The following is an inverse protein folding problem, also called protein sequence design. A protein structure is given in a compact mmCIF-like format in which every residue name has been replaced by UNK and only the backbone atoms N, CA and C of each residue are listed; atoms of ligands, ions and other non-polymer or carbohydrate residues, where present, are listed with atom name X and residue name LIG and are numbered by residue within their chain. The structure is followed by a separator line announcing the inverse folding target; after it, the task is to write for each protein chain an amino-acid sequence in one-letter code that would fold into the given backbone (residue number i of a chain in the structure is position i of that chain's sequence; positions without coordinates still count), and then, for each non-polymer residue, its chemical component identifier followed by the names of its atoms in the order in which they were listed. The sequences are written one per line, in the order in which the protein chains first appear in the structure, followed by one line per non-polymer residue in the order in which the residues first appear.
data_IF_692520846833
#
_entry.id   IF_692520846833
#
_cell.length_a   1.000
_cell.length_b   1.000
_cell.length_c   1.000
_cell.angle_alpha   90.00
_cell.angle_beta   90.00
_cell.angle_gamma   90.00
#
_symmetry.space_group_name_H-M   'P 1'
#
loop_
_entity.id
_entity.type
_entity.pdbx_description
1 polymer ?
2 water ?
#
# COMPACT_ATOMS: atom_id res chain seq x y z
N UNK A 7 -15.69 -7.00 9.32
CA UNK A 7 -14.71 -6.81 8.21
C UNK A 7 -13.69 -5.71 8.49
N UNK A 8 -12.40 -6.05 8.51
CA UNK A 8 -11.38 -5.02 8.76
C UNK A 8 -11.46 -3.99 7.63
N UNK A 9 -11.23 -2.71 7.95
CA UNK A 9 -11.29 -1.62 6.97
C UNK A 9 -10.21 -1.54 5.92
N UNK A 10 -10.63 -1.10 4.72
CA UNK A 10 -9.72 -0.91 3.61
C UNK A 10 -9.47 0.58 3.48
N UNK A 11 -8.22 0.99 3.64
CA UNK A 11 -7.87 2.40 3.49
C UNK A 11 -7.19 2.54 2.14
N UNK A 12 -7.64 3.50 1.35
CA UNK A 12 -7.08 3.72 0.03
C UNK A 12 -6.47 5.11 -0.09
N UNK A 13 -5.26 5.17 -0.57
CA UNK A 13 -4.58 6.44 -0.76
C UNK A 13 -4.30 6.59 -2.23
N UNK A 14 -5.02 7.51 -2.88
CA UNK A 14 -4.86 7.74 -4.30
C UNK A 14 -3.98 8.99 -4.45
N UNK A 15 -2.90 8.86 -5.24
CA UNK A 15 -1.95 9.95 -5.41
C UNK A 15 -1.60 10.22 -6.87
N UNK A 16 -1.35 11.48 -7.18
CA UNK A 16 -0.95 11.88 -8.53
C UNK A 16 0.41 11.24 -8.82
N UNK A 17 0.44 10.36 -9.81
CA UNK A 17 1.65 9.66 -10.19
C UNK A 17 2.75 10.57 -10.74
N UNK A 18 2.41 11.37 -11.74
CA UNK A 18 3.39 12.28 -12.35
C UNK A 18 3.90 13.37 -11.43
N UNK A 19 3.19 13.63 -10.32
CA UNK A 19 3.62 14.66 -9.39
C UNK A 19 4.68 14.11 -8.43
N UNK A 20 4.90 12.80 -8.49
CA UNK A 20 5.89 12.14 -7.64
C UNK A 20 5.42 12.12 -6.20
N UNK A 21 4.11 11.95 -5.98
CA UNK A 21 3.60 11.92 -4.62
C UNK A 21 3.53 10.51 -4.05
N UNK A 22 4.18 9.56 -4.75
CA UNK A 22 4.24 8.19 -4.28
C UNK A 22 4.94 8.12 -2.93
N UNK A 23 6.07 8.81 -2.81
CA UNK A 23 6.83 8.79 -1.55
C UNK A 23 5.98 9.20 -0.36
N UNK A 24 5.25 10.29 -0.48
CA UNK A 24 4.42 10.73 0.64
C UNK A 24 3.24 9.81 0.89
N UNK A 25 2.71 9.20 -0.17
CA UNK A 25 1.60 8.28 -0.01
C UNK A 25 2.08 7.04 0.73
N UNK A 26 3.22 6.49 0.31
CA UNK A 26 3.78 5.31 0.94
C UNK A 26 4.21 5.57 2.38
N UNK A 27 4.63 6.79 2.67
CA UNK A 27 5.04 7.13 4.03
C UNK A 27 3.80 7.11 4.94
N UNK A 28 2.74 7.75 4.48
CA UNK A 28 1.51 7.79 5.26
C UNK A 28 0.94 6.39 5.46
N UNK A 29 1.03 5.55 4.43
CA UNK A 29 0.53 4.19 4.55
C UNK A 29 1.25 3.48 5.69
N UNK A 30 2.57 3.66 5.76
CA UNK A 30 3.35 3.03 6.83
C UNK A 30 3.02 3.62 8.19
N UNK A 31 2.77 4.92 8.25
CA UNK A 31 2.43 5.55 9.53
C UNK A 31 1.13 4.93 10.07
N UNK A 32 0.17 4.67 9.18
CA UNK A 32 -1.09 4.09 9.59
C UNK A 32 -0.94 2.62 9.97
N UNK A 33 -0.21 1.86 9.17
CA UNK A 33 -0.05 0.45 9.46
C UNK A 33 0.85 0.19 10.66
N UNK A 34 1.81 1.06 10.92
CA UNK A 34 2.68 0.89 12.08
C UNK A 34 1.91 1.25 13.35
N UNK A 35 0.94 2.15 13.22
CA UNK A 35 0.14 2.58 14.37
C UNK A 35 -1.06 1.69 14.65
N UNK A 36 -1.81 1.33 13.62
CA UNK A 36 -2.99 0.51 13.80
C UNK A 36 -2.78 -0.98 13.55
N UNK A 37 -1.72 -1.30 12.83
CA UNK A 37 -1.43 -2.70 12.56
C UNK A 37 -2.58 -3.48 11.97
N UNK A 38 -2.84 -4.66 12.55
CA UNK A 38 -3.91 -5.54 12.10
C UNK A 38 -5.33 -5.01 12.27
N UNK A 39 -5.49 -3.85 12.91
CA UNK A 39 -6.82 -3.29 13.07
C UNK A 39 -7.31 -2.82 11.69
N UNK A 40 -6.38 -2.75 10.74
CA UNK A 40 -6.72 -2.35 9.39
C UNK A 40 -6.66 -3.57 8.48
N UNK A 41 -7.60 -3.68 7.56
CA UNK A 41 -7.59 -4.81 6.66
C UNK A 41 -6.43 -4.64 5.68
N UNK A 42 -6.24 -3.40 5.23
CA UNK A 42 -5.16 -3.10 4.31
C UNK A 42 -5.09 -1.60 4.01
N UNK A 43 -3.99 -1.21 3.38
CA UNK A 43 -3.80 0.15 2.96
C UNK A 43 -3.32 0.03 1.53
N UNK A 44 -4.10 0.56 0.60
CA UNK A 44 -3.73 0.48 -0.81
C UNK A 44 -3.20 1.80 -1.36
N UNK A 45 -2.14 1.68 -2.13
CA UNK A 45 -1.50 2.83 -2.78
C UNK A 45 -2.06 2.77 -4.20
N UNK A 46 -2.85 3.77 -4.56
CA UNK A 46 -3.51 3.81 -5.87
C UNK A 46 -3.05 4.96 -6.78
N UNK A 47 -2.31 4.62 -7.86
CA UNK A 47 -1.83 5.63 -8.80
C UNK A 47 -2.99 6.45 -9.34
N UNK A 48 -2.83 7.76 -9.41
CA UNK A 48 -3.88 8.62 -9.89
C UNK A 48 -3.40 9.67 -10.87
N UNK A 49 -4.31 10.55 -11.26
CA UNK A 49 -4.04 11.60 -12.23
C UNK A 49 -3.69 12.95 -11.61
N UNK A 50 -3.58 13.96 -12.49
CA UNK A 50 -3.24 15.32 -12.06
C UNK A 50 -3.79 15.84 -10.75
N UNK A 51 -2.87 16.39 -9.94
CA UNK A 51 -3.22 16.98 -8.66
C UNK A 51 -4.07 16.19 -7.70
N UNK A 52 -4.19 14.89 -7.90
CA UNK A 52 -5.00 14.08 -7.01
C UNK A 52 -4.26 13.55 -5.78
N UNK A 53 -4.95 13.62 -4.65
CA UNK A 53 -4.43 13.07 -3.41
C UNK A 53 -5.61 12.93 -2.47
N UNK A 54 -6.16 11.72 -2.44
CA UNK A 54 -7.32 11.43 -1.63
C UNK A 54 -7.11 10.18 -0.78
N UNK A 55 -7.74 10.16 0.38
CA UNK A 55 -7.63 9.01 1.26
C UNK A 55 -9.05 8.63 1.68
N UNK A 56 -9.40 7.37 1.47
CA UNK A 56 -10.72 6.86 1.82
C UNK A 56 -10.65 5.77 2.86
N UNK A 57 -11.71 5.64 3.64
CA UNK A 57 -11.82 4.61 4.68
C UNK A 57 -13.09 3.86 4.30
N UNK A 58 -12.92 2.72 3.66
CA UNK A 58 -14.05 1.92 3.19
C UNK A 58 -14.89 2.80 2.25
N UNK A 59 -14.22 3.51 1.34
CA UNK A 59 -14.93 4.37 0.41
C UNK A 59 -15.31 5.72 0.96
N UNK A 60 -15.43 5.82 2.28
CA UNK A 60 -15.80 7.07 2.91
C UNK A 60 -14.62 8.05 2.85
N UNK A 61 -14.92 9.32 2.59
CA UNK A 61 -13.88 10.37 2.50
C UNK A 61 -13.18 10.56 3.85
N UNK A 62 -11.85 10.63 3.82
CA UNK A 62 -11.07 10.81 5.03
C UNK A 62 -10.20 12.05 4.82
N UNK A 63 -9.74 12.22 3.59
CA UNK A 63 -8.91 13.36 3.23
C UNK A 63 -8.90 13.54 1.71
N UNK A 64 -8.85 14.79 1.27
CA UNK A 64 -8.82 15.12 -0.14
C UNK A 64 -8.14 16.48 -0.26
N UNK A 65 -7.04 16.53 -0.99
CA UNK A 65 -6.31 17.78 -1.16
C UNK A 65 -7.25 18.90 -1.63
N UNK A 66 -8.19 18.56 -2.50
CA UNK A 66 -9.14 19.53 -3.03
C UNK A 66 -10.09 20.10 -1.98
N UNK A 67 -10.33 19.35 -0.90
CA UNK A 67 -11.23 19.82 0.14
C UNK A 67 -10.48 20.36 1.35
N UNK A 68 -9.60 19.52 1.92
CA UNK A 68 -8.82 19.91 3.09
C UNK A 68 -7.66 20.81 2.74
N UNK A 69 -7.25 20.78 1.47
CA UNK A 69 -6.14 21.60 1.05
C UNK A 69 -4.82 21.01 1.51
N UNK A 70 -3.82 21.02 0.64
CA UNK A 70 -2.53 20.48 0.98
C UNK A 70 -2.52 18.99 1.30
N UNK A 71 -1.54 18.58 2.10
CA UNK A 71 -1.40 17.18 2.49
C UNK A 71 -1.57 17.03 3.99
N UNK A 72 -2.06 15.88 4.44
CA UNK A 72 -2.29 15.61 5.85
C UNK A 72 -1.04 15.39 6.71
N UNK A 73 -1.08 15.90 7.94
CA UNK A 73 0.01 15.71 8.87
C UNK A 73 -0.26 14.32 9.45
N UNK A 74 0.80 13.58 9.76
CA UNK A 74 0.63 12.23 10.30
C UNK A 74 -0.34 12.23 11.48
N UNK A 75 -0.19 13.22 12.36
CA UNK A 75 -1.04 13.32 13.54
C UNK A 75 -2.53 13.40 13.17
N UNK A 76 -2.87 14.26 12.22
CA UNK A 76 -4.26 14.41 11.80
C UNK A 76 -4.83 13.16 11.13
N UNK A 77 -4.05 12.58 10.22
CA UNK A 77 -4.48 11.37 9.52
C UNK A 77 -4.83 10.27 10.50
N UNK A 78 -3.97 10.07 11.49
CA UNK A 78 -4.19 9.03 12.51
C UNK A 78 -5.47 9.28 13.30
N UNK A 79 -5.72 10.54 13.66
CA UNK A 79 -6.92 10.88 14.41
C UNK A 79 -8.18 10.63 13.58
N UNK A 80 -8.13 10.99 12.31
CA UNK A 80 -9.28 10.81 11.43
C UNK A 80 -9.60 9.32 11.22
N UNK A 81 -8.56 8.50 11.12
CA UNK A 81 -8.77 7.07 10.95
C UNK A 81 -9.32 6.53 12.27
N UNK A 82 -8.79 7.02 13.37
CA UNK A 82 -9.26 6.60 14.70
C UNK A 82 -10.75 6.86 14.82
N UNK A 83 -11.19 8.03 14.34
CA UNK A 83 -12.62 8.42 14.36
C UNK A 83 -13.49 7.33 13.78
N UNK A 84 -13.04 6.75 12.68
CA UNK A 84 -13.81 5.73 11.94
C UNK A 84 -13.64 4.37 12.51
N UNK A 85 -12.44 4.07 13.03
CA UNK A 85 -12.18 2.78 13.58
C UNK A 85 -12.90 2.63 14.94
N UNK B 9 -5.08 -3.62 -12.48
CA UNK B 9 -4.31 -4.76 -11.92
C UNK B 9 -3.96 -4.51 -10.44
N UNK B 10 -4.46 -5.39 -9.59
CA UNK B 10 -4.24 -5.27 -8.15
C UNK B 10 -3.13 -6.15 -7.61
N UNK B 11 -2.09 -5.53 -7.08
CA UNK B 11 -1.01 -6.33 -6.49
C UNK B 11 -1.20 -6.24 -4.99
N UNK B 12 -1.14 -7.38 -4.32
CA UNK B 12 -1.31 -7.42 -2.89
C UNK B 12 -0.07 -8.02 -2.21
N UNK B 13 0.39 -7.39 -1.15
CA UNK B 13 1.54 -7.88 -0.42
C UNK B 13 1.11 -8.10 1.01
N UNK B 14 1.03 -9.36 1.42
CA UNK B 14 0.64 -9.72 2.78
C UNK B 14 1.90 -10.03 3.56
N UNK B 15 2.06 -9.38 4.70
CA UNK B 15 3.26 -9.58 5.52
C UNK B 15 2.98 -9.80 6.99
N UNK B 16 3.87 -10.54 7.64
CA UNK B 16 3.71 -10.81 9.06
C UNK B 16 3.92 -9.50 9.81
N UNK B 17 2.88 -9.06 10.53
CA UNK B 17 2.90 -7.83 11.29
C UNK B 17 3.89 -7.84 12.45
N UNK B 18 3.81 -8.88 13.28
CA UNK B 18 4.70 -8.96 14.43
C UNK B 18 6.16 -9.18 14.07
N UNK B 19 6.43 -9.61 12.85
CA UNK B 19 7.82 -9.83 12.42
C UNK B 19 8.45 -8.51 12.00
N UNK B 20 7.64 -7.46 11.97
CA UNK B 20 8.09 -6.14 11.55
C UNK B 20 8.54 -6.17 10.10
N UNK B 21 7.74 -6.83 9.26
CA UNK B 21 8.04 -6.92 7.85
C UNK B 21 7.34 -5.84 7.03
N UNK B 22 6.70 -4.91 7.75
CA UNK B 22 6.00 -3.80 7.09
C UNK B 22 7.00 -3.00 6.26
N UNK B 23 8.16 -2.72 6.85
CA UNK B 23 9.20 -1.95 6.18
C UNK B 23 9.59 -2.52 4.82
N UNK B 24 9.87 -3.82 4.74
CA UNK B 24 10.26 -4.40 3.48
C UNK B 24 9.08 -4.50 2.52
N UNK B 25 7.87 -4.63 3.06
CA UNK B 25 6.67 -4.71 2.23
C UNK B 25 6.42 -3.35 1.55
N UNK B 26 6.52 -2.27 2.34
CA UNK B 26 6.29 -0.94 1.78
C UNK B 26 7.40 -0.53 0.82
N UNK B 27 8.59 -1.06 1.04
CA UNK B 27 9.73 -0.78 0.17
C UNK B 27 9.43 -1.39 -1.20
N UNK B 28 9.03 -2.66 -1.21
CA UNK B 28 8.72 -3.35 -2.44
C UNK B 28 7.57 -2.70 -3.17
N UNK B 29 6.56 -2.25 -2.41
CA UNK B 29 5.39 -1.59 -2.99
C UNK B 29 5.85 -0.36 -3.80
N UNK B 30 6.75 0.42 -3.19
CA UNK B 30 7.26 1.61 -3.86
C UNK B 30 8.12 1.26 -5.07
N UNK B 31 8.90 0.20 -4.97
CA UNK B 31 9.74 -0.22 -6.08
C UNK B 31 8.85 -0.54 -7.29
N UNK B 32 7.71 -1.18 -7.03
CA UNK B 32 6.79 -1.52 -8.11
C UNK B 32 6.06 -0.31 -8.66
N UNK B 33 5.54 0.53 -7.78
CA UNK B 33 4.81 1.72 -8.22
C UNK B 33 5.71 2.74 -8.90
N UNK B 34 6.95 2.87 -8.45
CA UNK B 34 7.84 3.84 -9.06
C UNK B 34 8.27 3.32 -10.45
N UNK B 35 8.31 2.01 -10.61
CA UNK B 35 8.70 1.39 -11.87
C UNK B 35 7.55 1.29 -12.88
N UNK B 36 6.40 0.76 -12.43
CA UNK B 36 5.28 0.58 -13.34
C UNK B 36 4.24 1.69 -13.30
N UNK B 37 4.32 2.54 -12.28
CA UNK B 37 3.38 3.65 -12.16
C UNK B 37 1.92 3.29 -12.37
N UNK B 38 1.26 4.07 -13.22
CA UNK B 38 -0.16 3.87 -13.50
C UNK B 38 -0.52 2.57 -14.22
N UNK B 39 0.48 1.78 -14.62
CA UNK B 39 0.16 0.52 -15.28
C UNK B 39 -0.38 -0.44 -14.23
N UNK B 40 -0.24 -0.06 -12.97
CA UNK B 40 -0.74 -0.87 -11.86
C UNK B 40 -2.00 -0.20 -11.34
N UNK B 41 -3.02 -0.99 -11.00
CA UNK B 41 -4.22 -0.41 -10.46
C UNK B 41 -3.93 0.03 -9.04
N UNK B 42 -3.17 -0.79 -8.32
CA UNK B 42 -2.83 -0.48 -6.96
C UNK B 42 -1.93 -1.53 -6.34
N UNK B 43 -1.31 -1.17 -5.22
CA UNK B 43 -0.50 -2.11 -4.48
C UNK B 43 -1.02 -1.99 -3.06
N UNK B 44 -1.55 -3.09 -2.56
CA UNK B 44 -2.11 -3.13 -1.22
C UNK B 44 -1.17 -3.78 -0.20
N UNK B 45 -1.02 -3.12 0.95
CA UNK B 45 -0.20 -3.63 2.02
C UNK B 45 -1.20 -4.26 2.98
N UNK B 46 -1.10 -5.58 3.10
CA UNK B 46 -2.03 -6.37 3.91
C UNK B 46 -1.41 -7.03 5.14
N UNK B 47 -1.72 -6.50 6.34
CA UNK B 47 -1.18 -7.06 7.58
C UNK B 47 -1.50 -8.54 7.67
N UNK B 48 -0.54 -9.34 8.13
CA UNK B 48 -0.77 -10.78 8.23
C UNK B 48 -0.26 -11.38 9.53
N UNK B 49 -0.30 -12.70 9.61
CA UNK B 49 0.15 -13.40 10.81
C UNK B 49 1.49 -14.10 10.65
N UNK B 50 1.94 -14.70 11.76
CA UNK B 50 3.22 -15.40 11.80
C UNK B 50 3.89 -15.89 10.53
N UNK B 51 5.11 -15.37 10.30
CA UNK B 51 5.91 -15.76 9.16
C UNK B 51 5.37 -15.61 7.76
N UNK B 52 4.25 -14.92 7.60
CA UNK B 52 3.68 -14.76 6.27
C UNK B 52 4.29 -13.62 5.45
N UNK B 53 4.50 -13.88 4.16
CA UNK B 53 5.00 -12.88 3.23
C UNK B 53 4.66 -13.36 1.84
N UNK B 54 3.51 -12.91 1.34
CA UNK B 54 3.00 -13.33 0.04
C UNK B 54 2.69 -12.12 -0.85
N UNK B 55 2.83 -12.32 -2.15
CA UNK B 55 2.54 -11.28 -3.10
C UNK B 55 1.67 -11.86 -4.20
N UNK B 56 0.52 -11.22 -4.44
CA UNK B 56 -0.40 -11.70 -5.46
C UNK B 56 -0.62 -10.67 -6.56
N UNK B 57 -0.90 -11.16 -7.75
CA UNK B 57 -1.15 -10.32 -8.92
C UNK B 57 -2.56 -10.71 -9.37
N UNK B 58 -3.55 -9.93 -8.93
CA UNK B 58 -4.95 -10.21 -9.22
C UNK B 58 -5.33 -11.57 -8.67
N UNK B 59 -4.88 -11.88 -7.47
CA UNK B 59 -5.19 -13.17 -6.89
C UNK B 59 -4.21 -14.28 -7.26
N UNK B 60 -3.50 -14.11 -8.38
CA UNK B 60 -2.54 -15.12 -8.79
C UNK B 60 -1.27 -15.00 -7.94
N UNK B 61 -0.62 -16.12 -7.63
CA UNK B 61 0.59 -16.06 -6.81
C UNK B 61 1.81 -15.55 -7.58
N UNK B 62 2.52 -14.61 -6.97
CA UNK B 62 3.72 -14.05 -7.58
C UNK B 62 4.91 -14.39 -6.68
N UNK B 63 4.65 -14.45 -5.39
CA UNK B 63 5.68 -14.79 -4.41
C UNK B 63 5.08 -15.28 -3.11
N UNK B 64 5.80 -16.18 -2.46
CA UNK B 64 5.38 -16.75 -1.17
C UNK B 64 6.63 -17.25 -0.49
N UNK B 65 6.92 -16.71 0.69
CA UNK B 65 8.10 -17.13 1.44
C UNK B 65 8.19 -18.66 1.52
N UNK B 66 7.05 -19.31 1.77
CA UNK B 66 7.05 -20.77 1.88
C UNK B 66 7.41 -21.50 0.61
N UNK B 67 6.98 -20.97 -0.54
CA UNK B 67 7.27 -21.62 -1.81
C UNK B 67 8.61 -21.21 -2.40
N UNK B 68 8.76 -19.92 -2.69
CA UNK B 68 9.96 -19.40 -3.29
C UNK B 68 11.13 -19.32 -2.29
N UNK B 69 10.81 -19.23 -1.01
CA UNK B 69 11.84 -19.17 0.01
C UNK B 69 12.43 -17.78 0.17
N UNK B 70 12.39 -17.27 1.42
CA UNK B 70 12.94 -15.96 1.69
C UNK B 70 12.11 -14.80 1.16
N UNK B 71 12.79 -13.71 0.86
CA UNK B 71 12.15 -12.51 0.35
C UNK B 71 12.70 -12.22 -1.05
N UNK B 72 11.88 -11.62 -1.92
CA UNK B 72 12.33 -11.30 -3.29
C UNK B 72 13.27 -10.13 -3.45
N UNK B 73 14.11 -10.22 -4.47
CA UNK B 73 15.05 -9.16 -4.83
C UNK B 73 14.18 -8.22 -5.68
N UNK B 74 14.41 -6.92 -5.57
CA UNK B 74 13.63 -5.97 -6.37
C UNK B 74 13.61 -6.37 -7.84
N UNK B 75 14.77 -6.77 -8.35
CA UNK B 75 14.88 -7.17 -9.75
C UNK B 75 13.96 -8.33 -10.09
N UNK B 76 13.92 -9.34 -9.23
CA UNK B 76 13.07 -10.51 -9.47
C UNK B 76 11.59 -10.11 -9.41
N UNK B 77 11.21 -9.36 -8.38
CA UNK B 77 9.84 -8.92 -8.21
C UNK B 77 9.37 -8.15 -9.45
N UNK B 78 10.19 -7.21 -9.91
CA UNK B 78 9.84 -6.41 -11.09
C UNK B 78 9.64 -7.28 -12.34
N UNK B 79 10.51 -8.27 -12.53
CA UNK B 79 10.42 -9.17 -13.68
C UNK B 79 9.12 -9.97 -13.68
N UNK B 80 8.76 -10.53 -12.53
CA UNK B 80 7.53 -11.31 -12.45
C UNK B 80 6.30 -10.47 -12.70
N UNK B 81 6.29 -9.24 -12.19
CA UNK B 81 5.17 -8.34 -12.41
C UNK B 81 5.13 -7.98 -13.88
N UNK B 82 6.31 -7.67 -14.44
CA UNK B 82 6.42 -7.29 -15.84
C UNK B 82 5.87 -8.43 -16.71
N UNK B 83 6.17 -9.66 -16.32
CA UNK B 83 5.75 -10.82 -17.07
C UNK B 83 4.22 -10.98 -17.12
N UNK B 84 3.53 -10.44 -16.13
CA UNK B 84 2.09 -10.52 -16.12
C UNK B 84 1.34 -9.30 -16.68
N UNK B 85 2.01 -8.29 -17.10
CA UNK B 85 1.30 -7.11 -17.67
C UNK B 85 0.92 -7.36 -19.13
#
# INVERSE_FOLDING_TARGET
XITPPDHPPRIAIQYCTQCQWLLRAAWMAQELLSTFGADLGEVALVPGTGGVFRIHYNGAPLWDREVDGGFPEAKVLKQRVRDHLDPGRPLGHIDGRPKPLEHHHHHH
XITPPDHPPRIAIQYCTQCQWLLRAAWMAQELLSTFGADLGEVALVPGTGGVFRIHYNGAPLWDREVDGGFPEAKVLKQRVRDHLDPGRPLGHIDGRPKPLEHHHHHH
#
